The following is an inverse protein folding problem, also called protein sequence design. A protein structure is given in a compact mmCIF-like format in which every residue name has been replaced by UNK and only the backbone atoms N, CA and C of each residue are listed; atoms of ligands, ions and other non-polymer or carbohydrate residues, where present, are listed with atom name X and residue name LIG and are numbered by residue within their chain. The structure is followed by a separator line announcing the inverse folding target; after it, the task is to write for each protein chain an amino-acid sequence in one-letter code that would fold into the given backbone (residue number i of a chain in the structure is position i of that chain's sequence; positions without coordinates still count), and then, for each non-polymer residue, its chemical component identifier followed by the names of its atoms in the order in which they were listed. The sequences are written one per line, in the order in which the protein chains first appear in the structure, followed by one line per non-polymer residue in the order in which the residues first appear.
data_IF_788849273359
#
_entry.id   IF_788849273359
#
_cell.length_a   1.000
_cell.length_b   1.000
_cell.length_c   1.000
_cell.angle_alpha   90.00
_cell.angle_beta   90.00
_cell.angle_gamma   90.00
#
_symmetry.space_group_name_H-M   'P 1'
#
loop_
_entity.id
_entity.type
_entity.pdbx_description
1 polymer ?
#
# COMPACT_ATOMS: atom_id res chain seq x y z
N UNK A 1 -18.40 9.22 -0.16
CA UNK A 1 -18.03 8.42 -0.11
C UNK A 1 -16.93 8.13 -1.23
N UNK A 2 -15.65 8.37 -1.08
CA UNK A 2 -14.19 8.57 -1.83
C UNK A 2 -14.47 7.32 -2.74
N UNK A 3 -14.48 7.50 -4.28
CA UNK A 3 -14.50 6.53 -5.71
C UNK A 3 -13.14 6.71 -5.92
N UNK A 4 -12.17 6.79 -5.31
CA UNK A 4 -10.54 6.93 -5.62
C UNK A 4 -10.36 5.44 -5.75
N UNK A 5 -9.56 5.43 -6.83
CA UNK A 5 -8.74 4.12 -6.92
C UNK A 5 -8.18 3.87 -6.38
N UNK A 6 -8.30 2.37 -6.03
CA UNK A 6 -7.23 1.77 -4.96
C UNK A 6 -5.98 1.53 -6.34
N UNK A 7 -4.66 2.15 -5.05
CA UNK A 7 -3.42 1.51 -5.38
C UNK A 7 -2.75 0.61 -4.86
N UNK A 8 -1.96 -0.30 -5.01
CA UNK A 8 -1.31 -1.50 -4.71
C UNK A 8 0.06 -1.12 -4.99
N UNK A 9 1.01 -0.94 -4.34
CA UNK A 9 2.66 -1.02 -4.45
C UNK A 9 2.88 -2.10 -4.20
N UNK A 10 3.97 -2.53 -5.32
CA UNK A 10 4.89 -3.58 -5.25
C UNK A 10 6.25 -3.26 -4.68
N UNK A 11 7.06 -3.74 -4.27
CA UNK A 11 8.24 -3.27 -4.15
C UNK A 11 8.30 -2.04 -3.31
N UNK A 12 7.30 -1.77 -2.19
CA UNK A 12 7.03 -0.53 -1.70
C UNK A 12 8.29 -0.45 -0.55
N UNK A 13 9.47 -0.76 -0.19
CA UNK A 13 10.70 -0.63 0.20
C UNK A 13 11.73 -0.05 -0.27
N UNK A 14 11.44 -0.15 -1.80
CA UNK A 14 11.79 0.28 -2.79
C UNK A 14 12.37 2.53 -3.31
N UNK A 15 13.25 2.90 -3.15
CA UNK A 15 13.12 4.59 -3.66
C UNK A 15 11.70 4.64 -4.39
N UNK A 16 11.67 4.17 -5.44
CA UNK A 16 10.25 4.33 -5.82
C UNK A 16 8.83 4.31 -5.67
N UNK A 17 8.85 2.68 -5.20
CA UNK A 17 7.83 1.96 -4.14
C UNK A 17 7.59 3.42 -2.95
N UNK A 18 8.28 3.44 -2.29
CA UNK A 18 8.33 4.81 -1.24
C UNK A 18 7.55 6.21 -1.52
N UNK A 19 8.61 6.83 -3.14
CA UNK A 19 8.22 7.71 -3.83
C UNK A 19 6.54 7.66 -3.87
N UNK A 20 6.00 6.90 -4.50
CA UNK A 20 4.41 6.22 -4.79
C UNK A 20 3.25 6.30 -3.73
N UNK A 21 4.11 5.94 -2.71
CA UNK A 21 3.50 5.87 -1.00
C UNK A 21 3.56 7.04 -0.73
N UNK A 22 4.23 8.12 -0.90
CA UNK A 22 4.44 9.72 -0.11
C UNK A 22 3.38 10.33 -1.11
N UNK A 23 3.49 10.30 -2.49
CA UNK A 23 2.28 10.61 -3.39
C UNK A 23 0.88 10.31 -3.67
N UNK A 24 0.69 9.42 -3.44
CA UNK A 24 -0.87 8.77 -3.05
C UNK A 24 -1.36 9.17 -1.26
N UNK A 25 -0.21 9.22 -0.23
CA UNK A 25 -0.97 9.84 1.07
C UNK A 25 -1.39 11.54 0.81
N UNK A 26 -0.39 11.95 -0.43
CA UNK A 26 -0.99 13.05 -0.34
C UNK A 26 -1.62 13.81 -1.50
N UNK A 27 -2.78 12.70 -1.89
CA UNK A 27 -3.28 12.77 -2.65
C UNK A 27 -4.54 12.10 -2.18
N UNK A 28 -5.96 13.05 -2.66
CA UNK A 28 -7.01 12.21 -2.19
C UNK A 28 -7.66 11.18 -3.78
N UNK A 29 -7.16 11.72 -4.84
CA UNK A 29 -7.15 11.10 -6.19
C UNK A 29 -7.17 9.30 -6.08
N UNK A 30 -6.39 8.57 -5.41
CA UNK A 30 -6.02 7.58 -5.04
C UNK A 30 -6.09 7.08 -3.69
N UNK A 31 -6.46 5.66 -3.54
CA UNK A 31 -6.26 5.29 -2.26
C UNK A 31 -5.03 4.21 -1.93
N UNK A 32 -4.41 4.18 -1.33
CA UNK A 32 -3.03 3.16 -0.68
C UNK A 32 -3.75 2.14 -0.19
N UNK A 33 -4.13 0.73 -0.63
CA UNK A 33 -4.91 0.18 0.24
C UNK A 33 -4.03 -1.55 0.00
N UNK A 34 -2.61 -1.71 -0.60
CA UNK A 34 -1.82 -2.40 -0.40
C UNK A 34 -0.33 -2.28 -0.50
N UNK A 35 0.46 -3.01 0.04
CA UNK A 35 2.06 -3.00 -0.12
C UNK A 35 2.61 -4.04 -0.02
N UNK A 36 3.26 -4.66 -1.33
CA UNK A 36 4.02 -5.83 -1.61
C UNK A 36 5.41 -5.88 -1.49
N UNK A 37 5.93 -6.48 -0.89
CA UNK A 37 7.53 -7.06 -0.90
C UNK A 37 7.42 -8.49 -1.20
N UNK A 38 9.06 -8.86 -1.77
CA UNK A 38 9.40 -10.15 -1.51
C UNK A 38 9.29 -11.20 -0.04
N UNK A 39 8.83 -12.58 0.21
CA UNK A 39 8.72 -13.03 1.07
C UNK A 39 10.17 -13.04 2.00
N UNK A 40 10.44 -12.81 3.19
CA UNK A 40 11.20 -12.47 4.03
C UNK A 40 11.87 -11.22 4.09
N UNK A 41 11.38 -10.05 3.42
CA UNK A 41 12.23 -9.13 3.49
C UNK A 41 11.52 -8.02 4.90
N UNK A 42 12.49 -7.59 5.61
CA UNK A 42 12.12 -6.73 6.99
C UNK A 42 10.92 -6.40 7.39
N UNK A 43 10.29 -5.94 6.11
CA UNK A 43 9.27 -4.93 6.29
C UNK A 43 7.63 -6.01 6.56
N UNK A 44 7.82 -6.65 5.94
CA UNK A 44 6.64 -7.67 6.23
C UNK A 44 6.08 -7.61 7.29
N UNK A 45 4.63 -7.83 7.16
CA UNK A 45 3.83 -7.29 8.53
C UNK A 45 4.44 -6.36 9.86
N UNK A 46 4.55 -5.46 9.01
CA UNK A 46 4.68 -3.97 9.43
C UNK A 46 3.74 -3.08 8.67
N UNK A 47 3.54 -2.03 9.26
CA UNK A 47 2.81 -0.67 8.46
C UNK A 47 3.62 -0.11 7.88
N UNK A 48 3.36 0.80 6.73
CA UNK A 48 4.34 0.86 5.86
C UNK A 48 5.01 2.33 6.15
N UNK A 49 3.90 3.49 6.85
CA UNK A 49 4.21 4.31 7.40
C UNK A 49 4.82 4.53 8.61
N UNK A 50 5.25 3.71 9.38
CA UNK A 50 5.97 3.09 10.18
C UNK A 50 7.80 2.65 9.74
N UNK A 51 7.48 1.47 8.63
CA UNK A 51 8.37 1.07 8.16
C UNK A 51 9.32 1.88 7.03
N UNK A 52 8.44 3.45 7.00
CA UNK A 52 9.31 4.83 5.89
C UNK A 52 10.00 5.40 7.02
N UNK A 53 9.38 5.22 8.62
CA UNK A 53 9.82 6.12 8.97
C UNK A 53 8.79 7.45 10.07
N UNK A 54 8.10 6.98 9.68
CA UNK A 54 6.65 8.02 9.60
C UNK A 54 5.69 7.20 10.90
N UNK A 55 4.50 7.83 10.64
CA UNK A 55 3.17 7.64 11.26
C UNK A 55 2.69 6.51 10.90
N UNK A 56 1.91 5.19 11.58
CA UNK A 56 0.92 4.21 11.23
C UNK A 56 -0.07 5.02 10.22
N UNK A 57 -0.44 4.29 8.60
CA UNK A 57 -1.03 4.72 7.63
C UNK A 57 -2.38 3.56 7.69
N UNK A 58 -2.26 2.60 8.31
CA UNK A 58 -3.26 1.31 7.97
C UNK A 58 -2.86 0.42 7.41
N UNK A 59 -2.04 0.09 6.36
CA UNK A 59 -1.41 -0.31 5.15
C UNK A 59 -0.18 -1.35 5.85
N UNK A 60 -0.61 -2.49 6.19
CA UNK A 60 0.60 -3.65 6.70
C UNK A 60 1.26 -4.19 5.15
N UNK A 61 2.44 -4.11 5.11
CA UNK A 61 2.83 -4.93 3.81
C UNK A 61 3.22 -6.25 4.61
N UNK A 62 2.80 -7.13 2.93
CA UNK A 62 2.00 -8.52 3.17
C UNK A 62 3.05 -9.01 1.64
N UNK A 63 3.98 -10.41 1.94
CA UNK A 63 4.73 -11.36 0.43
C UNK A 63 3.26 -12.00 0.20
N UNK A 64 1.75 -11.97 0.55
CA UNK A 64 0.74 -11.90 -0.99
C UNK A 64 -0.07 -11.56 -1.87
N UNK A 65 1.03 -11.13 -2.88
CA UNK A 65 0.59 -10.49 -3.89
C UNK A 65 -1.03 -10.33 -4.32
N UNK A 66 -1.52 -11.64 -4.30
CA UNK A 66 -3.26 -11.59 -4.54
C UNK A 66 -4.07 -11.21 -3.16
N UNK A 67 -3.93 -11.83 -2.16
CA UNK A 67 -4.29 -10.37 -1.01
C UNK A 67 -4.70 -9.03 -1.37
N UNK A 68 -3.06 -8.61 -1.86
CA UNK A 68 -3.13 -7.14 -1.72
C UNK A 68 -4.06 -6.75 -2.97
N UNK A 69 -3.75 -7.39 -4.16
CA UNK A 69 -5.00 -7.01 -5.37
C UNK A 69 -6.15 -6.88 -5.00
N UNK A 70 -6.96 -8.21 -4.24
CA UNK A 70 -7.98 -8.18 -4.30
C UNK A 70 -8.74 -7.02 -3.02
N UNK A 71 -7.54 -6.36 -2.31
CA UNK A 71 -8.21 -5.29 -1.50
C UNK A 71 -8.06 -4.29 -2.46
N UNK A 72 -7.79 -3.70 -3.86
CA UNK A 72 -7.85 -2.76 -4.68
C UNK A 72 -9.15 -3.08 -5.59
N UNK A 73 -10.02 -4.19 -5.32
CA UNK A 73 -10.74 -4.17 -6.53
C UNK A 73 -12.23 -4.37 -5.88
N UNK A 74 -12.10 -3.92 -3.86
CA UNK A 74 -13.15 -3.95 -3.14
C UNK A 74 -14.36 -3.00 -2.95
N UNK A 75 -13.70 -1.99 -4.27
CA UNK A 75 -14.82 -0.79 -4.52
C UNK A 75 -15.90 -1.67 -5.09
N UNK A 76 -16.90 -2.29 -4.71
CA UNK A 76 -18.17 -2.51 -5.31
C UNK A 76 -19.38 -1.83 -5.03
N UNK A 77 -18.88 -0.91 -5.75
CA UNK A 77 -20.15 0.38 -6.56
C UNK A 77 -20.80 -0.20 -7.59
N UNK A 78 -21.81 -1.16 -7.19
CA UNK A 78 -22.65 -2.14 -8.10
C UNK A 78 -22.86 -3.26 -7.36
#
# INVERSE_FOLDING_TARGET
MNNAPGLVVTGASGRMGQTLIRLASGSDRLRLVGCVERAGHAWIGRDVGEAMGGAPVGVVVTDDPLEAFAKAQADKGW
#
